data_IF_325793486891
#
_entry.id   IF_325793486891
#
_cell.length_a   1.000
_cell.length_b   1.000
_cell.length_c   1.000
_cell.angle_alpha   90.00
_cell.angle_beta   90.00
_cell.angle_gamma   90.00
#
_symmetry.space_group_name_H-M   'P 1'
#
loop_
_entity.id
_entity.type
_entity.pdbx_description
1 polymer ?
#
# COMPACT_ATOMS: atom_id res chain seq x y z
N UNK A 1 9.08 -58.43 16.61
CA UNK A 1 9.48 -59.83 15.77
C UNK A 1 8.71 -59.79 14.52
N UNK A 2 9.43 -59.48 13.64
CA UNK A 2 9.85 -60.55 12.28
C UNK A 2 8.56 -60.85 10.98
N UNK A 3 8.02 -60.63 10.10
CA UNK A 3 9.06 -60.81 8.95
C UNK A 3 7.81 -60.72 7.41
N UNK A 4 7.75 -60.09 6.55
CA UNK A 4 9.31 -60.40 5.39
C UNK A 4 8.11 -60.39 4.10
N UNK A 5 8.87 -60.72 2.78
CA UNK A 5 8.49 -60.64 1.76
C UNK A 5 7.23 -60.10 0.56
N UNK A 6 8.12 -59.33 -0.12
CA UNK A 6 8.53 -59.64 -1.84
C UNK A 6 7.17 -59.80 -2.70
N UNK A 7 7.35 -58.56 -3.62
CA UNK A 7 7.38 -59.30 -5.18
C UNK A 7 7.52 -57.73 -6.11
N UNK A 8 9.13 -57.87 -6.91
CA UNK A 8 9.49 -57.03 -7.38
C UNK A 8 9.03 -57.92 -8.89
N UNK A 9 8.86 -57.07 -10.05
CA UNK A 9 8.89 -57.79 -11.54
C UNK A 9 8.32 -56.29 -12.45
N UNK A 10 9.80 -55.80 -13.02
CA UNK A 10 10.22 -55.96 -14.00
C UNK A 10 8.95 -55.50 -15.66
N UNK A 11 9.73 -54.24 -16.38
CA UNK A 11 9.58 -54.97 -17.52
C UNK A 11 10.37 -53.55 -18.18
N UNK A 12 10.91 -53.69 -18.72
CA UNK A 12 12.56 -52.80 -19.81
C UNK A 12 12.25 -52.69 -20.60
N UNK A 13 12.54 -52.54 -21.83
CA UNK A 13 13.28 -52.19 -23.71
C UNK A 13 14.01 -51.34 -23.79
N UNK A 14 15.01 -51.31 -22.99
CA UNK A 14 16.46 -51.28 -24.37
C UNK A 14 16.61 -50.30 -25.19
N UNK A 15 17.72 -48.83 -25.03
CA UNK A 15 18.99 -49.37 -25.45
C UNK A 15 19.41 -49.83 -26.77
N UNK A 16 20.81 -48.72 -27.42
CA UNK A 16 22.30 -49.32 -27.83
C UNK A 16 22.56 -47.68 -28.39
N UNK A 17 23.30 -47.17 -28.05
CA UNK A 17 24.57 -47.59 -27.84
C UNK A 17 25.84 -47.12 -28.73
N UNK A 18 26.58 -46.48 -28.77
CA UNK A 18 28.06 -46.11 -29.71
C UNK A 18 28.45 -46.78 -30.79
N UNK A 19 28.99 -45.55 -31.23
CA UNK A 19 30.92 -45.48 -31.78
C UNK A 19 31.12 -44.36 -32.28
N UNK A 20 32.68 -44.32 -32.25
CA UNK A 20 34.06 -43.40 -32.56
C UNK A 20 33.97 -43.20 -33.93
N UNK A 21 34.90 -42.06 -34.19
CA UNK A 21 35.80 -42.21 -34.97
C UNK A 21 36.21 -41.36 -36.20
N UNK A 22 37.64 -40.29 -36.00
CA UNK A 22 38.41 -40.30 -36.78
C UNK A 22 38.16 -40.10 -38.68
N UNK A 23 38.15 -38.70 -38.83
CA UNK A 23 38.71 -38.61 -40.18
C UNK A 23 39.33 -37.05 -39.89
N UNK A 24 40.29 -37.06 -40.73
CA UNK A 24 41.68 -35.76 -40.81
C UNK A 24 41.63 -35.85 -42.10
N UNK A 25 40.85 -34.44 -42.93
CA UNK A 25 41.66 -34.10 -43.65
C UNK A 25 41.42 -32.26 -44.22
N UNK A 26 42.57 -31.98 -44.65
CA UNK A 26 43.10 -30.84 -45.08
C UNK A 26 42.27 -29.59 -44.80
N UNK A 27 43.33 -28.40 -44.41
CA UNK A 27 43.67 -27.34 -44.17
C UNK A 27 43.00 -26.61 -45.37
N UNK A 28 42.27 -25.07 -45.60
CA UNK A 28 41.84 -24.50 -46.26
C UNK A 28 42.46 -23.54 -45.71
N UNK A 29 42.86 -22.86 -46.66
CA UNK A 29 43.56 -21.74 -46.93
C UNK A 29 42.92 -20.38 -46.45
N UNK A 30 43.41 -19.20 -45.75
CA UNK A 30 42.75 -18.22 -44.35
C UNK A 30 41.65 -17.52 -45.52
N UNK A 31 40.23 -17.47 -44.53
CA UNK A 31 39.60 -16.43 -45.58
C UNK A 31 39.89 -14.92 -45.22
N UNK A 32 39.47 -14.05 -45.44
CA UNK A 32 39.91 -12.78 -45.16
C UNK A 32 38.59 -12.39 -43.56
N UNK A 33 39.28 -11.89 -42.74
CA UNK A 33 38.32 -11.51 -41.39
C UNK A 33 37.13 -11.04 -41.15
N UNK A 34 36.34 -11.71 -41.45
CA UNK A 34 34.77 -11.88 -41.22
C UNK A 34 34.51 -10.74 -40.69
N UNK A 35 34.21 -9.70 -41.26
CA UNK A 35 33.47 -7.92 -40.54
C UNK A 35 32.01 -8.71 -39.67
N UNK A 36 32.17 -8.59 -38.18
CA UNK A 36 31.21 -8.59 -37.23
C UNK A 36 30.09 -7.80 -37.91
N UNK A 37 28.67 -8.43 -38.12
CA UNK A 37 27.45 -7.73 -38.41
C UNK A 37 27.62 -7.17 -36.74
N UNK A 38 27.70 -5.43 -37.13
CA UNK A 38 27.34 -5.12 -36.22
C UNK A 38 26.07 -5.02 -35.83
N UNK A 39 25.59 -5.25 -34.60
CA UNK A 39 23.90 -5.38 -34.41
C UNK A 39 22.95 -4.02 -34.61
N UNK A 40 22.07 -4.32 -34.97
CA UNK A 40 20.97 -2.91 -35.55
C UNK A 40 20.79 -2.21 -34.40
N UNK A 41 21.37 -1.10 -34.33
CA UNK A 41 20.93 0.12 -33.38
C UNK A 41 19.81 -0.13 -32.74
N UNK A 42 19.62 -0.33 -31.00
CA UNK A 42 18.16 -0.67 -30.48
C UNK A 42 17.31 0.41 -30.85
N UNK A 43 16.21 -0.15 -31.46
CA UNK A 43 14.90 1.06 -31.79
C UNK A 43 14.80 2.21 -30.83
N UNK A 44 14.83 3.20 -31.03
CA UNK A 44 15.09 4.57 -30.77
C UNK A 44 13.77 4.79 -29.57
N UNK A 45 13.91 4.39 -28.66
CA UNK A 45 12.90 4.62 -27.42
C UNK A 45 12.15 5.64 -27.56
N UNK A 46 10.69 5.66 -28.17
CA UNK A 46 10.06 6.23 -28.10
C UNK A 46 10.04 7.50 -26.78
N UNK A 47 10.20 9.05 -26.91
CA UNK A 47 10.36 9.67 -25.49
C UNK A 47 9.27 9.45 -24.46
N UNK A 48 9.90 8.77 -23.52
CA UNK A 48 8.42 8.85 -21.98
C UNK A 48 7.75 9.81 -22.22
N UNK A 49 6.63 10.00 -22.57
CA UNK A 49 5.88 11.33 -22.12
C UNK A 49 6.14 11.68 -20.43
N UNK A 50 6.52 12.91 -20.64
CA UNK A 50 7.26 13.52 -19.67
C UNK A 50 6.20 13.27 -17.99
N UNK A 51 6.85 12.90 -16.78
CA UNK A 51 5.33 12.81 -15.84
C UNK A 51 4.58 14.00 -16.04
N UNK A 52 3.48 14.21 -15.96
CA UNK A 52 2.15 14.90 -15.98
C UNK A 52 3.13 15.73 -14.28
N UNK A 53 3.16 16.77 -14.34
CA UNK A 53 2.96 17.25 -13.05
C UNK A 53 1.87 17.63 -12.58
N UNK A 54 1.71 17.10 -10.86
CA UNK A 54 1.02 16.68 -10.19
C UNK A 54 0.28 19.00 -10.21
N UNK A 55 -1.04 18.65 -10.95
CA UNK A 55 -1.41 19.95 -11.14
C UNK A 55 -1.80 21.11 -10.04
N UNK A 56 -1.52 20.69 -8.94
CA UNK A 56 -2.14 21.11 -7.28
C UNK A 56 -0.78 20.26 -6.36
N UNK A 57 0.35 20.98 -6.29
CA UNK A 57 1.30 20.26 -5.62
C UNK A 57 0.80 20.67 -3.59
N UNK A 58 1.03 19.42 -2.74
CA UNK A 58 0.79 20.07 -1.60
C UNK A 58 1.36 21.42 -0.98
N UNK A 59 0.26 21.99 -0.25
CA UNK A 59 0.08 23.28 0.25
C UNK A 59 0.09 23.78 1.34
N UNK A 60 -0.58 22.73 1.80
CA UNK A 60 -1.29 23.08 3.55
C UNK A 60 -0.49 22.10 4.31
N UNK A 61 -0.26 20.84 3.60
CA UNK A 61 0.40 20.14 4.68
C UNK A 61 1.03 20.38 6.21
N UNK A 62 2.16 21.29 6.27
CA UNK A 62 2.49 21.79 7.02
C UNK A 62 1.93 21.85 8.00
N UNK A 63 0.71 23.15 7.91
CA UNK A 63 -0.27 23.95 8.90
C UNK A 63 -0.51 22.30 9.52
N UNK A 64 -1.09 21.85 9.00
CA UNK A 64 -2.28 20.64 9.21
C UNK A 64 -1.02 19.55 10.23
N UNK A 65 0.21 19.78 9.69
CA UNK A 65 1.06 18.43 10.26
C UNK A 65 0.95 18.66 11.59
N UNK A 66 1.65 20.14 11.71
CA UNK A 66 2.08 20.12 13.40
C UNK A 66 0.68 20.10 14.45
N UNK A 67 -0.72 20.96 13.74
CA UNK A 67 -2.05 20.70 14.43
C UNK A 67 -2.34 19.31 14.61
N UNK A 68 -2.23 18.57 13.35
CA UNK A 68 -3.00 17.21 13.89
C UNK A 68 -1.82 16.38 14.48
N UNK A 69 -0.39 16.48 14.11
CA UNK A 69 0.14 15.70 15.07
C UNK A 69 0.79 15.98 16.11
N UNK A 70 0.47 16.78 16.88
CA UNK A 70 0.78 17.42 18.02
C UNK A 70 -0.94 17.00 19.16
N UNK A 71 -1.88 16.86 18.08
CA UNK A 71 -3.60 16.89 18.83
C UNK A 71 -3.36 15.24 18.99
N UNK A 72 -3.05 14.58 17.94
CA UNK A 72 -3.35 12.77 18.07
C UNK A 72 -2.09 12.31 19.11
N UNK A 73 -0.74 12.61 19.55
CA UNK A 73 -0.28 12.14 20.12
C UNK A 73 -0.54 12.59 21.52
N UNK A 74 -1.18 13.30 21.76
CA UNK A 74 -2.26 13.85 22.86
C UNK A 74 -3.48 13.10 23.45
N UNK A 75 -4.19 13.02 22.09
CA UNK A 75 -5.17 11.88 22.41
C UNK A 75 -4.55 10.65 23.19
N UNK A 76 -3.21 9.91 22.57
CA UNK A 76 -2.65 9.03 22.82
C UNK A 76 -1.38 9.05 23.91
N UNK A 77 -1.47 10.13 24.49
CA UNK A 77 -0.82 10.44 25.43
C UNK A 77 0.81 10.32 25.59
N UNK A 78 1.57 10.15 26.10
CA UNK A 78 3.05 9.93 26.31
C UNK A 78 3.49 9.43 25.18
N UNK A 79 2.99 8.73 24.07
CA UNK A 79 4.08 8.52 22.82
C UNK A 79 4.88 9.53 22.42
N UNK A 80 4.35 10.46 21.56
CA UNK A 80 4.56 11.86 20.89
C UNK A 80 5.55 11.30 19.35
N UNK A 81 4.75 9.96 18.95
CA UNK A 81 5.66 9.36 17.83
C UNK A 81 5.17 9.73 16.45
N UNK A 82 3.94 10.74 16.45
CA UNK A 82 4.16 11.55 14.98
C UNK A 82 4.82 12.86 15.03
N UNK A 83 4.85 13.43 16.11
CA UNK A 83 5.28 14.83 16.46
C UNK A 83 6.56 14.91 16.95
N UNK A 84 7.17 13.70 17.17
CA UNK A 84 8.95 13.41 17.18
C UNK A 84 9.77 13.85 16.05
N UNK A 85 10.83 14.41 15.99
CA UNK A 85 11.70 14.48 15.16
C UNK A 85 12.59 13.11 14.65
N UNK A 86 12.61 12.76 14.26
CA UNK A 86 13.24 11.18 13.64
C UNK A 86 14.26 11.76 13.10
N UNK A 87 15.77 10.86 13.91
CA UNK A 87 17.10 10.90 13.45
C UNK A 87 16.86 9.93 12.27
N UNK A 88 17.85 10.89 11.23
CA UNK A 88 18.64 9.63 10.40
C UNK A 88 19.59 8.98 10.15
N UNK A 89 19.20 7.81 10.70
CA UNK A 89 20.77 6.63 11.09
C UNK A 89 20.05 5.85 10.27
N UNK A 90 18.68 5.07 9.87
CA UNK A 90 18.55 4.53 8.55
C UNK A 90 17.25 5.04 8.30
N UNK A 91 17.79 5.80 6.98
CA UNK A 91 17.37 6.38 6.11
C UNK A 91 17.06 5.59 5.11
N UNK A 92 16.28 5.64 3.80
CA UNK A 92 16.87 5.03 2.78
C UNK A 92 16.45 6.26 0.99
N UNK A 93 17.44 6.22 0.11
CA UNK A 93 16.82 6.90 -0.47
C UNK A 93 15.48 7.65 -1.06
N UNK A 94 14.52 6.42 -0.41
CA UNK A 94 12.95 6.63 -0.83
C UNK A 94 12.79 7.44 0.49
N UNK A 95 13.18 7.93 1.19
CA UNK A 95 13.04 9.52 2.06
C UNK A 95 13.37 10.82 1.38
N UNK A 96 14.25 10.80 0.60
CA UNK A 96 14.38 12.04 0.02
C UNK A 96 14.13 12.22 -1.38
N UNK A 97 12.97 10.55 -2.36
CA UNK A 97 12.55 11.46 -3.21
C UNK A 97 11.37 12.47 -3.75
N UNK A 98 11.24 13.24 -2.51
CA UNK A 98 9.88 14.67 -2.78
C UNK A 98 10.73 15.34 -2.38
N UNK A 99 11.06 16.48 -2.98
CA UNK A 99 11.99 17.72 -2.60
C UNK A 99 11.26 18.59 -1.76
N UNK A 100 9.71 18.29 -2.08
CA UNK A 100 8.40 18.91 -1.11
C UNK A 100 8.87 18.30 0.67
N UNK A 101 9.56 17.34 0.95
CA UNK A 101 9.64 17.08 2.30
C UNK A 101 11.44 17.21 2.18
N UNK A 102 12.16 17.70 1.54
CA UNK A 102 13.47 17.98 2.36
C UNK A 102 13.00 18.69 3.46
N UNK A 103 13.91 18.56 4.46
CA UNK A 103 13.89 18.92 5.79
C UNK A 103 12.81 18.85 6.80
N UNK A 104 11.90 17.84 6.69
CA UNK A 104 10.67 17.68 7.26
C UNK A 104 10.68 16.39 7.72
N UNK A 105 10.94 16.00 9.10
CA UNK A 105 11.10 14.67 9.36
C UNK A 105 10.75 14.04 10.85
N UNK A 106 9.37 15.17 10.91
CA UNK A 106 7.87 14.14 11.87
C UNK A 106 7.45 13.38 10.62
N UNK A 107 7.09 12.06 11.13
CA UNK A 107 6.01 10.89 10.71
C UNK A 107 4.85 11.71 10.48
N UNK A 108 4.03 13.30 11.47
CA UNK A 108 2.79 13.97 10.93
C UNK A 108 2.72 14.57 9.79
N UNK A 109 4.06 15.01 9.18
CA UNK A 109 4.33 16.12 8.11
C UNK A 109 4.46 14.73 7.04
N UNK A 110 5.04 14.17 6.79
CA UNK A 110 5.30 12.73 5.84
C UNK A 110 3.44 12.35 5.38
N UNK A 111 2.92 11.82 6.49
CA UNK A 111 1.44 11.73 6.31
C UNK A 111 0.39 12.60 5.48
N UNK A 112 0.71 13.76 6.36
CA UNK A 112 0.06 15.31 5.68
C UNK A 112 0.47 15.63 4.45
N UNK A 113 1.51 15.54 4.19
CA UNK A 113 1.73 15.55 2.47
C UNK A 113 0.96 14.46 1.46
N UNK A 114 1.29 13.09 1.90
CA UNK A 114 0.89 12.14 1.57
C UNK A 114 -0.75 12.13 0.82
N UNK A 115 -1.48 12.79 2.05
CA UNK A 115 -2.49 12.92 2.25
C UNK A 115 -3.37 13.81 1.45
N UNK A 116 -2.63 15.04 1.11
CA UNK A 116 -3.12 15.96 0.50
C UNK A 116 -2.43 16.29 -0.81
N UNK A 117 -1.57 15.11 -1.48
CA UNK A 117 -0.68 14.59 -2.74
C UNK A 117 -1.45 13.99 -3.33
N UNK A 118 -2.48 13.11 -2.40
CA UNK A 118 -3.66 11.87 -2.85
C UNK A 118 -4.99 12.30 -2.60
N UNK A 119 -5.63 13.93 -2.55
CA UNK A 119 -6.65 14.38 -2.03
C UNK A 119 -7.43 14.01 -3.12
N UNK A 120 -7.28 14.04 -4.48
CA UNK A 120 -8.03 14.74 -5.32
C UNK A 120 -7.53 13.51 -6.73
N UNK A 121 -7.16 14.10 -7.86
CA UNK A 121 -7.25 13.04 -8.92
C UNK A 121 -5.52 12.24 -8.87
N UNK A 122 -5.86 10.54 -8.32
CA UNK A 122 -4.66 10.19 -8.27
C UNK A 122 -5.13 8.79 -9.32
N UNK A 123 -4.48 8.40 -9.87
CA UNK A 123 -4.14 7.11 -10.90
C UNK A 123 -3.37 6.41 -10.23
N UNK A 124 -4.27 5.19 -10.00
CA UNK A 124 -4.35 3.99 -9.36
C UNK A 124 -3.45 2.75 -9.87
N UNK A 125 -2.51 1.70 -9.55
CA UNK A 125 -1.57 0.75 -10.50
C UNK A 125 -2.34 -0.26 -9.99
N UNK A 126 -3.64 -1.03 -10.61
CA UNK A 126 -4.52 -2.47 -10.15
C UNK A 126 -4.66 -2.98 -11.10
N UNK A 127 -4.18 -2.72 -12.27
CA UNK A 127 -4.37 -3.82 -13.45
C UNK A 127 -4.25 -5.45 -12.77
N UNK A 128 -3.09 -5.53 -12.37
CA UNK A 128 -2.99 -6.89 -12.01
C UNK A 128 -3.77 -7.27 -10.69
N UNK A 129 -4.75 -7.04 -10.14
CA UNK A 129 -5.55 -6.93 -9.48
C UNK A 129 -7.07 -7.16 -10.21
N UNK A 130 -7.26 -7.44 -11.67
CA UNK A 130 -8.54 -7.43 -11.90
C UNK A 130 -8.98 -8.82 -11.87
N UNK A 131 -8.37 -9.73 -11.75
CA UNK A 131 -9.07 -11.25 -11.36
C UNK A 131 -9.60 -11.41 -10.18
N UNK A 132 -8.92 -10.92 -9.06
CA UNK A 132 -9.31 -10.93 -7.63
C UNK A 132 -10.45 -9.93 -7.78
N UNK A 133 -10.45 -8.38 -7.95
CA UNK A 133 -11.74 -7.63 -7.55
C UNK A 133 -12.73 -7.29 -8.38
N UNK A 134 -12.03 -8.13 -9.98
CA UNK A 134 -13.25 -7.68 -11.39
C UNK A 134 -13.25 -5.68 -11.45
N UNK A 135 -12.23 -5.36 -11.58
CA UNK A 135 -11.53 -4.07 -11.85
C UNK A 135 -10.89 -4.36 -13.43
N UNK A 136 -10.80 -3.44 -14.38
CA UNK A 136 -10.06 -2.72 -15.36
C UNK A 136 -8.65 -3.83 -15.28
N UNK A 137 -8.33 -4.39 -16.44
CA UNK A 137 -6.81 -5.00 -16.53
C UNK A 137 -5.55 -3.95 -17.39
N UNK A 138 -6.33 -2.91 -17.70
CA UNK A 138 -5.54 -1.57 -18.11
C UNK A 138 -5.40 -0.40 -17.32
N UNK A 139 -4.60 0.00 -16.53
CA UNK A 139 -4.62 1.39 -15.61
C UNK A 139 -5.37 2.14 -16.66
N UNK A 140 -5.45 2.59 -18.02
CA UNK A 140 -5.80 3.65 -18.53
C UNK A 140 -7.03 3.40 -18.61
N UNK A 141 -7.95 2.34 -18.01
CA UNK A 141 -9.42 2.61 -18.40
C UNK A 141 -9.86 2.85 -17.32
N UNK A 142 -9.13 2.83 -15.83
CA UNK A 142 -9.74 3.60 -14.24
C UNK A 142 -9.73 4.73 -14.29
N UNK A 143 -11.20 4.69 -13.42
CA UNK A 143 -11.42 6.22 -13.15
C UNK A 143 -10.78 7.08 -12.29
N UNK A 144 -10.41 8.00 -11.98
CA UNK A 144 -9.70 8.95 -11.31
C UNK A 144 -10.55 8.09 -9.98
N UNK A 145 -9.66 8.18 -9.05
CA UNK A 145 -9.65 8.01 -7.31
C UNK A 145 -8.78 8.74 -6.36
N UNK A 146 -9.24 9.32 -5.65
CA UNK A 146 -8.57 10.04 -4.45
C UNK A 146 -9.33 10.19 -2.96
N UNK A 147 -8.78 10.45 -1.90
CA UNK A 147 -9.69 11.03 -0.71
C UNK A 147 -10.81 12.07 -1.08
N UNK A 148 -10.97 12.59 -2.03
CA UNK A 148 -12.17 13.56 -1.83
C UNK A 148 -12.58 13.16 -3.32
N UNK A 149 -12.07 12.11 -4.19
CA UNK A 149 -12.75 12.29 -5.34
C UNK A 149 -13.91 11.90 -5.83
N UNK A 150 -14.80 11.40 -4.62
CA UNK A 150 -15.78 10.83 -4.47
C UNK A 150 -16.51 10.59 -3.03
N UNK A 151 -17.78 11.20 -2.78
CA UNK A 151 -18.81 10.51 -1.48
C UNK A 151 -18.22 9.48 -0.51
N UNK A 152 -18.35 9.42 0.88
CA UNK A 152 -17.80 8.22 1.10
C UNK A 152 -19.73 7.94 1.29
N UNK A 153 -19.56 6.73 1.24
CA UNK A 153 -20.81 5.80 1.40
C UNK A 153 -21.61 5.76 3.40
N UNK A 154 -22.69 6.17 3.20
CA UNK A 154 -23.55 6.34 5.00
C UNK A 154 -23.15 4.92 5.26
N UNK A 155 -22.62 4.86 6.43
CA UNK A 155 -22.61 3.59 7.29
C UNK A 155 -23.72 3.36 7.90
N UNK A 156 -24.74 1.95 7.89
CA UNK A 156 -25.93 1.50 8.82
C UNK A 156 -25.08 -0.18 9.13
N UNK A 157 -25.92 -0.61 10.30
CA UNK A 157 -25.95 -2.07 10.54
C UNK A 157 -25.82 -3.23 9.25
N UNK A 158 -26.72 -2.80 8.51
CA UNK A 158 -26.89 -3.40 7.53
C UNK A 158 -26.00 -3.37 6.01
N UNK A 159 -25.55 -2.88 6.00
CA UNK A 159 -23.96 -2.34 4.78
C UNK A 159 -23.12 -2.91 5.71
N UNK A 160 -22.89 -2.42 7.04
CA UNK A 160 -21.78 -3.20 7.56
C UNK A 160 -21.85 -4.44 7.70
N UNK A 161 -23.02 -5.23 7.75
CA UNK A 161 -23.25 -6.64 8.06
C UNK A 161 -22.60 -7.16 6.62
N UNK A 162 -22.75 -6.52 5.70
CA UNK A 162 -22.36 -6.83 3.82
C UNK A 162 -20.61 -6.58 3.80
N UNK A 163 -20.28 -5.38 3.81
CA UNK A 163 -19.15 -4.76 4.18
C UNK A 163 -17.92 -5.98 4.86
N UNK A 164 -18.36 -6.24 6.07
CA UNK A 164 -17.19 -6.34 6.84
C UNK A 164 -17.76 -8.05 6.96
N UNK A 165 -18.57 -8.78 6.88
CA UNK A 165 -18.75 -10.09 6.10
C UNK A 165 -18.78 -10.97 7.52
N UNK A 166 -18.57 -10.58 8.85
CA UNK A 166 -18.57 -11.24 9.76
C UNK A 166 -19.28 -10.46 10.78
N UNK A 167 -20.60 -11.32 11.71
CA UNK A 167 -21.41 -10.39 12.30
C UNK A 167 -20.44 -9.99 13.48
N UNK A 168 -19.68 -10.75 14.22
CA UNK A 168 -18.72 -9.70 15.32
C UNK A 168 -17.72 -9.13 14.85
N UNK A 169 -17.78 -8.66 13.77
CA UNK A 169 -17.16 -7.08 13.18
C UNK A 169 -17.70 -6.40 13.03
N UNK A 170 -19.47 -6.32 12.99
CA UNK A 170 -20.46 -5.26 12.69
C UNK A 170 -20.13 -4.46 14.14
N UNK A 171 -20.04 -3.32 14.23
CA UNK A 171 -19.94 -2.47 16.04
C UNK A 171 -21.50 -1.95 16.12
N UNK A 172 -21.19 -1.48 17.32
CA UNK A 172 -22.17 -1.13 18.40
C UNK A 172 -23.06 0.09 17.26
N UNK A 173 -24.40 0.34 17.83
CA UNK A 173 -25.04 2.13 17.09
C UNK A 173 -24.30 3.28 17.32
N UNK A 174 -23.56 3.27 18.37
CA UNK A 174 -22.91 4.31 18.76
C UNK A 174 -21.84 4.29 18.11
N UNK A 175 -20.71 3.24 17.60
CA UNK A 175 -19.80 3.52 16.69
C UNK A 175 -20.31 3.77 15.38
N UNK A 176 -21.38 2.92 14.86
CA UNK A 176 -21.85 3.43 13.60
C UNK A 176 -21.95 5.37 13.16
N UNK A 177 -23.05 5.57 14.66
CA UNK A 177 -23.22 7.19 14.59
C UNK A 177 -21.71 7.81 14.40
N UNK A 178 -20.66 7.55 15.20
CA UNK A 178 -18.85 7.59 14.58
C UNK A 178 -18.92 8.09 13.69
N UNK A 179 -18.82 7.17 12.65
CA UNK A 179 -18.05 6.68 11.41
C UNK A 179 -19.15 7.55 10.46
N UNK A 180 -20.58 7.81 10.71
CA UNK A 180 -21.42 8.95 9.89
C UNK A 180 -21.06 10.18 9.91
N UNK A 181 -20.98 10.19 11.50
CA UNK A 181 -20.27 11.55 12.01
C UNK A 181 -19.35 12.32 10.66
N UNK A 182 -17.74 11.29 10.41
CA UNK A 182 -17.00 11.66 10.03
C UNK A 182 -17.48 11.24 8.71
N UNK A 183 -18.28 10.54 7.65
CA UNK A 183 -18.81 10.55 6.49
C UNK A 183 -19.72 11.85 6.20
N UNK A 184 -20.08 12.15 7.52
CA UNK A 184 -20.34 13.70 6.94
C UNK A 184 -20.17 14.95 6.93
N UNK A 185 -18.93 14.72 7.74
CA UNK A 185 -17.87 16.08 7.87
C UNK A 185 -17.26 15.95 6.31
N UNK A 186 -16.62 14.61 6.11
CA UNK A 186 -15.87 14.37 5.20
C UNK A 186 -16.70 15.14 3.26
N UNK A 187 -18.30 14.50 3.69
CA UNK A 187 -19.01 14.86 2.09
C UNK A 187 -19.46 16.09 2.00
N UNK A 188 -19.50 16.63 3.43
CA UNK A 188 -20.02 18.31 3.53
C UNK A 188 -18.29 19.04 2.99
N UNK A 189 -17.27 18.49 3.90
CA UNK A 189 -16.42 19.77 3.03
C UNK A 189 -15.61 19.14 1.91
N UNK A 190 -16.12 17.93 1.06
CA UNK A 190 -16.22 17.89 -0.34
C UNK A 190 -16.90 18.67 -0.66
N UNK A 191 -18.55 18.93 -0.84
CA UNK A 191 -19.17 19.93 -1.58
C UNK A 191 -18.46 20.74 -1.54
N UNK A 192 -17.97 21.35 -0.63
CA UNK A 192 -17.71 23.00 -0.51
C UNK A 192 -16.49 23.47 -1.40
N UNK A 193 -15.81 22.71 -1.16
CA UNK A 193 -14.15 22.18 -2.14
C UNK A 193 -14.44 21.99 -3.06
N UNK A 194 -15.55 21.25 -3.95
CA UNK A 194 -15.84 21.59 -5.15
C UNK A 194 -16.28 22.85 -5.49
N UNK A 195 -16.86 23.37 -4.67
CA UNK A 195 -17.92 25.07 -4.90
C UNK A 195 -16.86 26.17 -4.58
N UNK A 196 -15.11 25.58 -4.74
CA UNK A 196 -14.10 26.80 -5.01
C UNK A 196 -13.95 27.63 -2.83
N UNK A 197 -14.42 26.55 -2.00
CA UNK A 197 -13.83 27.38 -1.00
C UNK A 197 -12.51 26.53 -0.58
N UNK A 198 -11.80 27.57 -0.32
CA UNK A 198 -10.46 27.07 -0.06
C UNK A 198 -10.14 26.84 1.39
N UNK A 199 -10.76 27.38 2.40
CA UNK A 199 -11.24 26.57 3.62
C UNK A 199 -11.45 25.82 4.18
N UNK A 200 -12.45 24.87 3.19
CA UNK A 200 -13.03 23.65 2.66
C UNK A 200 -11.73 22.89 2.63
N UNK A 201 -10.90 22.71 1.91
CA UNK A 201 -9.88 22.06 1.06
C UNK A 201 -8.73 21.86 2.49
N UNK A 202 -8.67 22.72 2.96
CA UNK A 202 -7.45 22.87 4.16
C UNK A 202 -8.28 21.57 5.49
N UNK A 203 -9.22 21.84 5.59
CA UNK A 203 -9.77 21.18 6.81
C UNK A 203 -10.23 20.13 5.99
N UNK A 204 -10.33 19.78 4.75
CA UNK A 204 -10.44 17.74 4.27
C UNK A 204 -9.03 17.25 4.92
N UNK A 205 -8.01 18.22 4.14
CA UNK A 205 -6.87 17.80 4.12
C UNK A 205 -6.26 17.70 5.45
N UNK A 206 -7.09 18.45 6.91
CA UNK A 206 -7.00 18.23 8.38
C UNK A 206 -7.48 16.57 8.40
N UNK A 207 -8.97 16.62 8.15
CA UNK A 207 -9.86 15.76 8.09
C UNK A 207 -9.26 14.12 8.02
N UNK A 208 -8.29 14.11 6.65
CA UNK A 208 -8.15 12.58 6.13
C UNK A 208 -6.63 12.46 6.74
N UNK A 209 -5.72 13.92 6.84
CA UNK A 209 -4.35 13.60 7.87
C UNK A 209 -4.86 13.13 9.27
N UNK A 210 -5.82 13.83 9.68
CA UNK A 210 -6.17 13.51 11.71
C UNK A 210 -6.86 11.50 11.33
N UNK A 211 -7.22 11.43 10.39
CA UNK A 211 -7.88 9.86 10.10
C UNK A 211 -6.14 9.25 10.08
N UNK A 212 -5.87 9.47 9.31
CA UNK A 212 -4.23 7.87 8.94
C UNK A 212 -3.69 8.49 10.50
N UNK A 213 -3.22 9.62 11.12
CA UNK A 213 -2.73 10.20 11.69
C UNK A 213 -3.24 8.75 13.20
N UNK A 214 -4.60 8.85 13.20
CA UNK A 214 -5.19 7.79 14.41
C UNK A 214 -5.16 6.55 13.74
N UNK A 215 -5.09 6.01 12.54
CA UNK A 215 -5.09 5.05 12.03
C UNK A 215 -3.11 4.17 12.48
N UNK A 216 -2.35 5.41 12.02
CA UNK A 216 -1.06 5.20 12.25
C UNK A 216 -0.93 4.38 13.97
N UNK A 217 -1.38 5.43 14.98
CA UNK A 217 -1.43 4.56 16.79
C UNK A 217 -2.46 3.42 16.63
N UNK A 218 -3.53 3.28 15.91
CA UNK A 218 -3.92 2.01 16.43
C UNK A 218 -3.56 0.91 15.93
N UNK A 219 -2.96 1.16 14.88
CA UNK A 219 -2.49 -0.06 13.98
C UNK A 219 -0.91 -0.10 14.16
N UNK A 220 0.04 0.46 14.50
CA UNK A 220 1.39 0.89 14.23
C UNK A 220 1.94 1.35 15.85
N UNK A 221 1.50 2.42 16.02
CA UNK A 221 2.42 3.39 16.34
C UNK A 221 2.72 3.07 18.06
N UNK A 222 1.91 2.80 18.50
CA UNK A 222 1.14 2.26 19.93
C UNK A 222 2.29 1.41 20.77
N UNK A 223 2.56 0.44 19.67
CA UNK A 223 3.25 -0.93 19.69
C UNK A 223 4.54 -1.00 18.83
N UNK A 224 4.79 0.36 17.99
CA UNK A 224 6.29 0.26 17.93
C UNK A 224 7.90 0.06 18.03
N UNK A 225 7.28 -0.15 19.37
CA UNK A 225 8.71 -0.11 20.19
C UNK A 225 8.85 -1.13 21.79
N UNK A 226 7.91 -2.08 20.99
CA UNK A 226 7.77 -2.69 22.23
C UNK A 226 8.62 -3.85 22.18
N UNK A 227 8.99 -5.11 22.66
CA UNK A 227 9.92 -6.13 22.96
C UNK A 227 9.58 -7.11 21.96
N UNK A 228 8.13 -6.89 21.60
CA UNK A 228 7.34 -7.98 20.76
C UNK A 228 8.00 -7.73 19.08
N UNK A 229 7.78 -6.47 18.95
CA UNK A 229 8.15 -5.25 17.31
C UNK A 229 9.83 -5.58 17.33
N UNK A 230 10.39 -5.69 18.62
CA UNK A 230 12.10 -5.53 18.55
C UNK A 230 12.66 -6.95 17.93
N UNK A 231 11.81 -8.11 18.48
CA UNK A 231 12.26 -9.36 18.47
C UNK A 231 11.63 -10.05 16.91
N UNK A 232 10.65 -9.58 16.37
CA UNK A 232 10.36 -9.73 15.02
C UNK A 232 11.33 -9.49 13.84
N UNK A 233 11.87 -7.69 14.61
CA UNK A 233 12.64 -7.14 13.38
C UNK A 233 13.69 -7.62 13.64
N UNK A 234 14.67 -8.23 14.72
CA UNK A 234 15.88 -8.92 14.57
C UNK A 234 15.65 -10.23 14.15
N UNK A 235 14.92 -11.34 13.19
CA UNK A 235 14.46 -11.42 12.43
C UNK A 235 14.97 -11.55 11.01
N UNK A 236 15.07 -9.93 10.67
CA UNK A 236 15.52 -9.58 9.51
C UNK A 236 16.30 -8.52 9.54
N UNK A 237 17.05 -8.39 10.87
CA UNK A 237 18.38 -7.28 10.53
C UNK A 237 19.16 -8.11 9.70
N UNK A 238 19.89 -6.85 9.16
CA UNK A 238 21.04 -7.15 8.32
C UNK A 238 22.91 -6.49 8.52
N UNK A 239 23.86 -6.81 8.15
CA UNK A 239 24.44 -5.51 8.75
C UNK A 239 24.49 -4.51 8.31
N UNK A 240 24.05 -4.13 7.63
CA UNK A 240 23.21 -2.69 6.97
C UNK A 240 21.75 -2.44 7.03
N UNK A 241 21.13 -2.91 8.48
CA UNK A 241 19.67 -2.14 8.88
C UNK A 241 19.34 -2.69 10.06
N UNK A 242 19.42 -1.64 11.01
CA UNK A 242 18.59 -1.92 12.40
C UNK A 242 17.60 -1.52 12.27
N UNK A 243 16.30 -2.24 12.96
CA UNK A 243 14.83 -1.25 13.02
C UNK A 243 15.08 0.08 14.11
N UNK A 244 14.50 1.07 13.36
CA UNK A 244 14.57 2.17 13.68
C UNK A 244 13.31 2.42 14.82
N UNK A 245 13.40 3.59 15.93
CA UNK A 245 12.39 4.06 17.28
C UNK A 245 10.98 3.97 16.46
N UNK A 246 10.16 3.91 16.62
CA UNK A 246 9.02 4.04 15.91
C UNK A 246 8.14 3.43 14.83
N UNK A 247 9.05 2.63 14.30
CA UNK A 247 8.53 1.82 13.12
C UNK A 247 8.63 0.18 13.77
N UNK A 248 6.86 -0.33 13.43
CA UNK A 248 6.06 -1.50 14.20
C UNK A 248 6.74 -2.64 13.23
N UNK A 249 7.21 -4.32 14.08
CA UNK A 249 7.00 -4.96 12.96
C UNK A 249 6.71 -5.72 13.86
N UNK A 250 5.47 -6.35 12.85
CA UNK A 250 4.57 -7.66 13.44
C UNK A 250 4.39 -9.02 12.61
N UNK A 251 4.27 -10.22 13.13
CA UNK A 251 4.09 -11.11 12.03
C UNK A 251 2.25 -11.54 12.32
N UNK A 252 1.70 -11.64 11.58
CA UNK A 252 0.15 -12.13 11.38
C UNK A 252 0.53 -13.04 11.23
N UNK A 253 -0.01 -14.35 12.43
CA UNK A 253 -0.09 -15.75 12.69
C UNK A 253 -1.06 -16.01 11.73
N UNK A 254 -2.13 -15.94 11.13
CA UNK A 254 -3.52 -16.09 10.02
C UNK A 254 -2.77 -15.81 8.57
N UNK A 255 -1.73 -15.08 8.03
CA UNK A 255 -1.53 -14.95 6.94
C UNK A 255 -0.89 -16.21 6.77
N UNK A 256 -0.31 -16.79 5.22
CA UNK A 256 0.99 -17.62 5.09
C UNK A 256 2.47 -16.86 5.09
N UNK A 257 3.06 -17.59 5.19
CA UNK A 257 4.56 -17.09 5.11
C UNK A 257 5.06 -16.38 4.36
N UNK A 258 4.58 -16.40 3.26
CA UNK A 258 5.15 -15.07 2.16
C UNK A 258 3.96 -13.70 2.41
N UNK A 259 3.50 -13.79 3.17
CA UNK A 259 2.53 -12.30 3.57
C UNK A 259 2.21 -11.77 5.17
N UNK A 260 3.32 -12.84 6.22
CA UNK A 260 3.37 -12.83 7.85
C UNK A 260 3.08 -11.30 8.19
N UNK A 261 4.49 -10.90 7.51
CA UNK A 261 5.14 -9.74 8.15
C UNK A 261 4.61 -8.30 7.91
N UNK A 262 4.58 -7.79 8.43
CA UNK A 262 3.52 -6.08 8.57
C UNK A 262 4.82 -4.90 9.22
N UNK A 263 5.30 -4.54 8.30
CA UNK A 263 6.01 -3.18 8.65
C UNK A 263 4.80 -1.86 8.67
N UNK A 264 4.89 -1.01 9.87
CA UNK A 264 4.59 0.35 9.92
C UNK A 264 2.52 0.42 9.82
N UNK A 265 2.46 1.29 8.93
CA UNK A 265 1.06 1.51 8.10
C UNK A 265 1.02 0.43 6.72
N UNK A 266 1.56 -0.25 6.73
CA UNK A 266 1.71 -1.64 5.68
C UNK A 266 1.88 -2.98 6.20
N UNK A 267 0.89 -3.68 4.98
CA UNK A 267 0.35 -5.51 5.43
C UNK A 267 1.68 -5.53 4.37
N UNK A 268 2.73 -6.18 5.05
CA UNK A 268 3.76 -7.08 4.00
C UNK A 268 3.47 -8.18 3.16
N UNK A 269 3.56 -8.35 2.16
CA UNK A 269 4.17 -9.47 1.36
C UNK A 269 5.63 -9.05 0.85
N UNK A 270 6.43 -9.66 1.25
CA UNK A 270 7.45 -9.34 1.06
C UNK A 270 8.27 -9.49 -0.22
N UNK A 271 7.30 -10.20 -1.24
CA UNK A 271 7.57 -10.40 -3.12
C UNK A 271 7.00 -9.13 -3.85
N UNK A 272 8.01 -9.00 -4.62
CA UNK A 272 7.88 -7.49 -5.52
C UNK A 272 6.52 -8.01 -6.43
N UNK A 273 5.93 -9.19 -6.53
CA UNK A 273 4.53 -9.71 -7.25
C UNK A 273 3.11 -9.91 -5.70
N UNK A 274 3.58 -9.25 -4.60
CA UNK A 274 2.26 -9.51 -3.43
C UNK A 274 1.53 -7.95 -3.41
N UNK A 275 0.93 -8.17 -2.61
CA UNK A 275 0.29 -6.52 -1.93
C UNK A 275 0.93 -5.27 -1.90
N UNK A 276 1.98 -5.57 -2.14
CA UNK A 276 2.77 -4.09 -2.41
C UNK A 276 3.16 -3.72 -3.46
N UNK A 277 3.21 -4.53 -4.73
CA UNK A 277 3.18 -4.15 -5.86
C UNK A 277 2.43 -3.19 -6.67
N UNK A 278 1.12 -3.14 -6.54
CA UNK A 278 0.47 -1.81 -6.74
C UNK A 278 0.97 -0.36 -5.82
N UNK A 279 1.62 -0.44 -4.61
CA UNK A 279 2.01 0.59 -4.24
C UNK A 279 2.93 1.03 -4.66
N UNK A 280 4.05 0.26 -4.99
CA UNK A 280 4.91 0.30 -5.97
C UNK A 280 5.31 1.09 -7.08
N UNK A 281 4.37 0.56 -7.53
CA UNK A 281 3.80 0.81 -9.05
C UNK A 281 3.47 2.51 -9.05
N UNK A 282 2.45 2.27 -8.26
CA UNK A 282 1.99 4.11 -8.17
C UNK A 282 3.27 5.10 -7.69
N UNK A 283 4.10 4.83 -6.26
CA UNK A 283 5.20 5.26 -6.17
C UNK A 283 6.28 5.65 -7.05
N UNK A 284 5.98 4.80 -8.25
CA UNK A 284 7.42 4.75 -9.49
C UNK A 284 6.92 5.64 -10.45
N UNK A 285 5.21 5.94 -10.54
CA UNK A 285 4.87 6.68 -11.09
C UNK A 285 5.27 7.82 -11.08
N UNK A 286 4.25 8.09 -9.66
CA UNK A 286 4.75 9.49 -8.73
C UNK A 286 6.17 10.04 -8.63
N UNK A 287 7.05 9.35 -8.45
CA UNK A 287 8.05 9.55 -8.12
C UNK A 287 9.59 8.99 -9.21
N UNK A 288 9.37 9.11 -10.21
CA UNK A 288 10.04 8.58 -11.52
C UNK A 288 11.74 8.68 -11.68
N UNK A 289 12.06 9.67 -10.79
CA UNK A 289 13.54 9.69 -10.24
C UNK A 289 14.33 8.57 -9.27
N UNK A 290 13.55 7.71 -8.53
CA UNK A 290 13.31 7.55 -7.24
C UNK A 290 12.63 6.01 -7.30
N UNK A 291 12.84 5.66 -8.10
CA UNK A 291 12.22 4.40 -8.20
C UNK A 291 13.02 3.12 -7.42
N UNK A 292 11.78 2.52 -6.95
CA UNK A 292 11.98 0.91 -6.00
C UNK A 292 11.45 -0.41 -7.22
N UNK A 293 12.31 -1.09 -6.99
CA UNK A 293 12.06 -2.22 -8.33
C UNK A 293 11.02 -2.24 -7.79
N UNK A 294 9.99 -3.11 -8.87
CA UNK A 294 9.10 -3.91 -8.33
C UNK A 294 8.97 -5.87 -8.06
N UNK A 295 10.75 -6.12 -8.72
CA UNK A 295 11.26 -7.36 -8.36
C UNK A 295 12.59 -7.38 -7.18
N UNK A 296 12.29 -6.07 -6.69
CA UNK A 296 13.50 -5.63 -5.30
C UNK A 296 13.39 -7.07 -4.51
N UNK A 297 14.70 -7.74 -3.55
CA UNK A 297 14.99 -8.45 -2.83
C UNK A 297 13.68 -8.22 -1.30
N UNK A 298 13.16 -8.81 -0.59
CA UNK A 298 12.66 -8.94 0.51
C UNK A 298 13.46 -8.21 1.59
N UNK A 299 15.05 -8.33 1.58
CA UNK A 299 15.51 -7.46 2.36
C UNK A 299 15.62 -6.02 1.81
N UNK A 300 15.59 -5.60 0.68
CA UNK A 300 15.46 -3.95 0.13
C UNK A 300 14.10 -3.59 0.53
N UNK A 301 12.99 -4.22 0.24
CA UNK A 301 11.95 -3.60 0.38
C UNK A 301 11.74 -3.50 1.76
N UNK A 302 12.11 -4.74 2.86
CA UNK A 302 12.03 -4.10 4.39
C UNK A 302 13.13 -2.91 5.04
N UNK A 303 14.36 -2.56 4.44
CA UNK A 303 15.11 -1.68 4.27
C UNK A 303 14.31 -0.25 4.06
N UNK A 304 13.46 -0.11 2.75
CA UNK A 304 12.87 0.81 2.35
C UNK A 304 11.27 1.10 2.94
N UNK A 305 10.64 0.37 3.54
CA UNK A 305 9.64 0.42 4.35
C UNK A 305 9.58 0.05 5.51
N UNK A 306 11.03 -0.12 6.21
CA UNK A 306 11.25 -0.11 7.90
C UNK A 306 12.13 1.30 8.00
N UNK A 307 12.17 2.11 7.36
CA UNK A 307 13.16 3.38 7.28
C UNK A 307 13.09 4.30 8.26
N UNK A 308 13.83 5.27 8.42
CA UNK A 308 13.60 5.71 10.21
C UNK A 308 12.72 7.06 9.54
N UNK A 309 12.25 8.02 8.53
CA UNK A 309 11.61 8.44 8.48
C UNK A 309 10.38 7.87 8.10
N UNK A 310 9.83 6.93 7.62
CA UNK A 310 8.85 6.11 7.28
C UNK A 310 8.24 6.46 5.88
N UNK A 311 8.92 7.21 4.93
CA UNK A 311 8.23 7.90 3.98
C UNK A 311 7.29 6.95 3.18
N UNK A 312 7.87 5.90 2.54
CA UNK A 312 7.66 4.92 1.95
C UNK A 312 6.32 4.64 2.42
N UNK A 313 6.44 4.58 4.06
CA UNK A 313 4.63 3.52 4.61
C UNK A 313 4.02 4.49 4.52
N UNK A 314 4.24 6.08 4.77
CA UNK A 314 3.36 6.93 4.79
C UNK A 314 2.37 7.15 3.38
N UNK A 315 3.19 7.25 2.52
CA UNK A 315 2.80 7.11 0.88
C UNK A 315 1.78 5.78 1.03
N UNK A 316 2.57 5.04 0.93
CA UNK A 316 1.47 3.40 1.01
C UNK A 316 0.24 3.21 1.73
N UNK A 317 0.60 3.56 3.11
CA UNK A 317 -0.48 4.01 3.80
C UNK A 317 -1.92 4.57 3.78
N UNK A 318 -1.50 5.64 3.09
CA UNK A 318 -2.88 6.43 2.36
C UNK A 318 -2.99 6.29 0.67
N UNK A 319 -2.37 5.59 0.01
CA UNK A 319 -1.94 4.98 -1.51
C UNK A 319 -3.50 3.84 -1.37
N UNK A 320 -2.97 3.34 -0.13
CA UNK A 320 -3.87 2.04 -0.02
C UNK A 320 -5.73 2.59 0.35
N UNK A 321 -5.41 3.21 0.89
CA UNK A 321 -7.16 3.59 0.97
C UNK A 321 -7.42 4.33 -0.27
N UNK A 322 -6.92 4.92 -1.08
CA UNK A 322 -7.33 5.95 -2.69
C UNK A 322 -7.17 4.34 -3.39
N UNK A 323 -6.72 3.31 -3.32
CA UNK A 323 -6.42 2.32 -4.25
C UNK A 323 -7.98 1.21 -3.80
N UNK A 324 -7.86 1.45 -2.49
CA UNK A 324 -9.69 0.55 -2.51
C UNK A 324 -10.74 1.69 -2.35
N UNK A 325 -11.03 3.01 -2.60
CA UNK A 325 -12.01 3.57 -3.27
C UNK A 325 -11.31 3.34 -4.85
N UNK A 326 -10.21 3.03 -5.44
CA UNK A 326 -10.31 2.81 -6.85
C UNK A 326 -10.78 1.32 -7.20
N UNK A 327 -10.96 0.39 -6.15
CA UNK A 327 -11.71 -0.93 -6.69
C UNK A 327 -13.22 -0.75 -6.38
N UNK A 328 -13.68 0.37 -5.66
CA UNK A 328 -14.92 -0.14 -5.34
C UNK A 328 -16.11 1.05 -6.29
N UNK A 329 -14.77 1.56 -7.38
CA UNK A 329 -15.16 2.75 -8.10
C UNK A 329 -15.64 1.67 -9.54
N UNK A 330 -14.32 0.93 -9.84
CA UNK A 330 -13.80 0.18 -11.16
C UNK A 330 -14.59 -1.20 -11.25
N UNK A 331 -14.84 -1.85 -9.92
CA UNK A 331 -15.31 -2.65 -10.18
C UNK A 331 -16.96 -3.57 -10.33
N UNK A 332 -16.64 -4.76 -11.28
CA UNK A 332 -18.05 -5.22 -11.42
C UNK A 332 -18.47 -6.44 -10.50
N UNK A 333 -17.35 -6.43 -9.60
CA UNK A 333 -18.05 -7.68 -8.46
C UNK A 333 -18.86 -6.79 -7.75
N UNK A 334 -20.42 -7.16 -7.02
CA UNK A 334 -21.09 -6.51 -6.33
C UNK A 334 -20.34 -6.63 -5.17
N UNK A 335 -19.51 -7.75 -4.32
CA UNK A 335 -18.74 -7.34 -2.95
C UNK A 335 -17.54 -6.53 -2.87
N UNK A 336 -16.72 -6.44 -4.02
CA UNK A 336 -16.10 -5.41 -4.20
C UNK A 336 -16.33 -3.84 -3.80
N UNK A 337 -17.40 -3.51 -4.21
CA UNK A 337 -18.21 -2.52 -3.49
C UNK A 337 -19.22 -2.24 -2.61
N UNK A 338 -19.44 -0.96 -1.93
CA UNK A 338 -20.66 -1.10 -1.32
C UNK A 338 -21.83 -1.09 -1.77
N UNK A 339 -22.70 -1.51 -0.34
CA UNK A 339 -24.41 -2.26 -0.90
C UNK A 339 -24.73 -1.32 -1.67
N UNK A 340 -24.34 -0.08 -1.18
CA UNK A 340 -25.94 1.23 -1.75
C UNK A 340 -25.24 1.86 -3.03
N UNK A 341 -24.39 1.00 -3.73
CA UNK A 341 -23.75 1.66 -5.21
C UNK A 341 -24.70 0.45 -6.10
N UNK A 342 -25.35 -0.66 -5.52
CA UNK A 342 -26.50 -1.68 -6.76
C UNK A 342 -27.18 -0.77 -7.82
N UNK A 343 -26.84 -0.96 -8.93
CA UNK A 343 -27.72 -0.44 -9.87
C UNK A 343 -27.03 1.04 -10.20
N UNK A 344 -25.97 1.61 -9.38
CA UNK A 344 -25.45 3.09 -9.65
C UNK A 344 -24.32 2.75 -11.09
N UNK A 345 -24.22 3.26 -11.70
CA UNK A 345 -23.29 3.71 -12.69
C UNK A 345 -21.68 4.35 -11.92
N UNK A 346 -20.26 3.71 -12.72
CA UNK A 346 -19.45 3.91 -11.83
C UNK A 346 -19.12 4.81 -11.48
N UNK A 347 -19.30 6.06 -12.35
CA UNK A 347 -19.22 7.18 -11.98
C UNK A 347 -20.01 7.92 -10.92
N UNK A 348 -21.15 7.49 -10.50
CA UNK A 348 -22.00 7.84 -9.28
C UNK A 348 -22.19 7.31 -8.35
N UNK A 349 -20.93 6.22 -8.46
CA UNK A 349 -20.54 5.33 -6.50
C UNK A 349 -19.69 5.98 -5.93
N UNK A 350 -20.60 6.15 -4.30
CA UNK A 350 -19.73 6.62 -3.07
C UNK A 350 -19.09 5.65 -2.67
N UNK A 351 -17.93 5.50 -2.00
CA UNK A 351 -16.95 4.98 -1.23
C UNK A 351 -16.99 4.70 -0.30
N UNK A 352 -16.27 3.77 0.64
CA UNK A 352 -16.12 3.44 2.14
C UNK A 352 -15.00 2.81 2.48
N UNK A 353 -14.15 3.06 3.42
CA UNK A 353 -13.28 2.58 4.06
C UNK A 353 -13.38 1.11 4.72
N UNK A 354 -14.36 1.26 5.15
CA UNK A 354 -14.96 -0.07 6.02
C UNK A 354 -15.10 -1.06 5.58
N UNK A 355 -14.57 -1.81 4.41
CA UNK A 355 -14.39 -3.18 3.76
C UNK A 355 -13.63 -4.11 4.02
N UNK A 356 -13.81 -5.06 4.34
CA UNK A 356 -13.43 -7.09 4.46
C UNK A 356 -12.26 -6.61 2.98
N UNK A 357 -11.08 -7.10 4.11
CA UNK A 357 -9.47 -7.02 2.64
C UNK A 357 -9.78 -8.24 2.04
N UNK A 358 -10.67 -8.80 2.08
CA UNK A 358 -10.71 -9.93 0.92
C UNK A 358 -11.36 -9.38 0.08
N UNK A 359 -12.62 -8.48 0.12
CA UNK A 359 -13.26 -7.67 -0.85
C UNK A 359 -12.78 -6.27 -1.24
N UNK A 360 -11.72 -5.41 -0.48
CA UNK A 360 -11.03 -4.23 -0.96
C UNK A 360 -9.96 -4.90 -0.78
N UNK A 361 -8.52 -3.95 -1.20
CA UNK A 361 -7.33 -4.07 -0.89
C UNK A 361 -7.06 -3.19 0.62
N UNK A 362 -7.40 -2.72 1.45
CA UNK A 362 -7.03 -1.89 2.27
C UNK A 362 -6.97 -3.40 3.29
N UNK A 363 -5.80 -3.71 4.28
CA UNK A 363 -5.92 -4.44 5.07
C UNK A 363 -5.22 -4.17 6.37
N UNK A 364 -5.91 -3.08 6.32
CA UNK A 364 -5.93 -2.31 8.11
C UNK A 364 -7.06 -2.92 8.99
N UNK A 365 -6.20 -3.35 10.07
CA UNK A 365 -7.63 -4.09 11.06
C UNK A 365 -8.60 -3.35 11.56
N UNK A 366 -7.83 -1.79 11.87
CA UNK A 366 -9.50 -0.77 12.17
C UNK A 366 -10.28 -1.07 11.41
N UNK A 367 -10.06 -0.57 10.05
CA UNK A 367 -11.12 -0.74 8.99
C UNK A 367 -11.93 -1.77 8.62
N UNK A 368 -11.91 -2.83 9.29
CA UNK A 368 -12.32 -4.11 9.08
C UNK A 368 -12.71 -4.44 10.77
N UNK A 369 -13.20 -3.52 11.51
CA UNK A 369 -12.86 -3.79 12.68
C UNK A 369 -12.37 -5.43 13.41
N UNK A 370 -11.48 -5.52 12.87
CA UNK A 370 -10.63 -6.74 13.10
C UNK A 370 -10.52 -7.86 14.64
N UNK A 371 -10.58 -6.42 15.01
CA UNK A 371 -10.65 -7.19 16.85
C UNK A 371 -12.22 -6.60 17.94
N UNK A 372 -13.07 -6.59 17.26
CA UNK A 372 -14.30 -6.14 17.19
C UNK A 372 -14.04 -4.33 18.58
N UNK A 373 -13.01 -3.82 18.95
CA UNK A 373 -12.96 -2.36 19.24
C UNK A 373 -11.76 -1.52 18.40
N UNK A 374 -10.93 -1.92 17.61
CA UNK A 374 -10.17 -1.37 16.68
C UNK A 374 -10.98 -0.12 15.87
N UNK A 375 -12.08 -0.66 15.40
CA UNK A 375 -12.85 0.27 14.62
C UNK A 375 -12.84 2.04 15.41
N UNK A 376 -13.63 1.06 16.59
CA UNK A 376 -13.73 2.44 17.45
C UNK A 376 -12.88 3.50 18.49
N UNK A 377 -11.54 2.69 18.50
CA UNK A 377 -10.68 3.15 18.86
C UNK A 377 -10.14 4.01 17.35
N UNK A 378 -9.93 3.91 16.36
CA UNK A 378 -9.50 4.35 15.67
C UNK A 378 -10.86 6.02 15.03
N UNK A 379 -11.81 5.94 15.11
CA UNK A 379 -13.28 6.77 14.72
C UNK A 379 -13.35 7.41 16.29
N UNK A 380 -13.34 7.24 16.91
CA UNK A 380 -13.04 8.10 18.49
C UNK A 380 -11.68 8.77 18.48
N UNK A 381 -10.61 8.09 17.95
CA UNK A 381 -9.65 9.31 17.88
C UNK A 381 -9.86 10.40 16.75
N UNK A 382 -10.40 10.05 15.39
CA UNK A 382 -10.73 10.69 14.30
C UNK A 382 -11.68 11.98 14.85
N UNK A 383 -12.75 11.40 15.78
CA UNK A 383 -14.02 12.31 15.98
C UNK A 383 -13.45 13.17 17.28
N UNK A 384 -12.42 13.27 18.13
CA UNK A 384 -12.33 13.89 18.93
C UNK A 384 -11.97 15.59 18.88
N UNK A 385 -12.16 16.25 19.86
CA UNK A 385 -11.55 17.81 19.36
C UNK A 385 -10.38 18.21 19.47
#
# INVERSE_FOLDING_TARGET
>A
MKKGIVLLSFLLLCQSINAMGLFRSRRPEPEPPAQTPIPPAPPAQTPRPDPVPNPNPPRDFLEVADIVGTRVDSYFGSYGALSKMRVDTHDKFSDYCEEGLEGYDKFSQRLSFFVESQLEETRTQLSALAPYYGVPRNNEDFLLSGLAQRPLCHSTKSSLTRTLKKSGRVPSSSVIAKLNQFEERVNGLRERMIDGEDGARMELVKTWSKFFSCLAYTESLSTADSSSSNRVAAKYESSNYRKPAGVKFYEDPYQDEASKLNIGLFQFTPNGGGNINPCLKSWNENFPSCRVKTNSSKSELIEVFGSSLQTMNAFCGVNKVVQTFSIQINSSKSTAVHPSNSGSAKEDRCVSPWIYSGYAYNHFGPLMNSTGENLNKLISCVNSD
#
